data_IF_780925321952
#
_entry.id   IF_780925321952
#
_cell.length_a   1.000
_cell.length_b   1.000
_cell.length_c   1.000
_cell.angle_alpha   90.00
_cell.angle_beta   90.00
_cell.angle_gamma   90.00
#
_symmetry.space_group_name_H-M   'P 1'
#
loop_
_entity.id
_entity.type
_entity.pdbx_description
1 polymer ?
#
# COMPACT_ATOMS: atom_id res chain seq x y z
N UNK A 1 -1.85 1.93 9.15
CA UNK A 1 -2.70 2.11 8.45
C UNK A 1 -2.77 4.20 7.85
N UNK A 2 -2.44 4.39 6.45
CA UNK A 2 -3.03 5.94 6.16
C UNK A 2 -3.87 5.88 5.65
N UNK A 3 -4.52 6.40 6.47
CA UNK A 3 -6.28 7.04 6.55
C UNK A 3 -6.51 7.80 4.89
N UNK A 4 -7.45 7.60 4.33
CA UNK A 4 -8.06 8.07 2.94
C UNK A 4 -7.26 8.36 2.07
N UNK A 5 -6.33 7.32 1.83
CA UNK A 5 -5.53 7.63 0.67
C UNK A 5 -5.34 6.53 0.16
N UNK A 6 -6.79 5.73 -0.28
CA UNK A 6 -6.62 4.51 -0.67
C UNK A 6 -7.12 4.77 -2.27
N UNK A 7 -6.34 4.44 -3.43
CA UNK A 7 -6.95 4.17 -4.58
C UNK A 7 -7.38 3.53 -5.24
N UNK A 8 -6.85 2.09 -4.85
CA UNK A 8 -7.79 0.69 -4.83
C UNK A 8 -7.96 -0.05 -3.86
N UNK A 9 -9.36 -1.19 -3.82
CA UNK A 9 -9.39 -2.13 -3.06
C UNK A 9 -9.49 -3.54 -3.32
N UNK A 10 -8.98 -4.06 -3.22
CA UNK A 10 -8.74 -5.58 -3.68
C UNK A 10 -9.19 -7.11 -3.09
N UNK A 11 -9.78 -7.83 -2.90
CA UNK A 11 -9.89 -8.53 -1.72
C UNK A 11 -9.05 -9.97 -2.43
N UNK A 12 -8.11 -10.64 -1.71
CA UNK A 12 -7.20 -11.48 -1.57
C UNK A 12 -7.14 -12.38 -0.48
N UNK A 13 -6.25 -13.69 -0.30
CA UNK A 13 -6.17 -14.37 0.93
C UNK A 13 -4.62 -14.36 1.14
N UNK A 14 -3.86 -13.89 0.80
CA UNK A 14 -2.61 -13.47 1.20
C UNK A 14 -1.85 -12.44 1.13
N UNK A 15 -1.22 -12.04 1.70
CA UNK A 15 -0.51 -10.81 1.92
C UNK A 15 0.06 -11.15 0.74
N UNK A 16 1.08 -11.90 0.06
CA UNK A 16 1.95 -11.95 -0.71
C UNK A 16 0.94 -11.66 -2.46
N UNK A 17 0.20 -11.98 -2.63
CA UNK A 17 -0.97 -11.83 -3.43
C UNK A 17 -1.12 -9.90 -3.29
N UNK A 18 -1.07 -9.11 -2.60
CA UNK A 18 -1.86 -8.09 -2.03
C UNK A 18 -0.43 -7.03 -2.70
N UNK A 19 0.96 -7.83 -2.09
CA UNK A 19 2.02 -7.26 -2.36
C UNK A 19 2.04 -7.08 -3.90
N UNK A 20 1.98 -8.16 -4.52
CA UNK A 20 2.35 -8.79 -5.91
C UNK A 20 1.15 -6.98 -7.28
N UNK A 21 0.00 -7.30 -6.31
CA UNK A 21 -1.23 -6.36 -7.07
C UNK A 21 -0.50 -5.37 -6.85
N UNK A 22 0.23 -4.62 -6.00
CA UNK A 22 0.68 -3.36 -5.69
C UNK A 22 2.18 -3.40 -6.86
N UNK A 23 2.77 -4.40 -6.83
CA UNK A 23 3.72 -4.09 -8.02
C UNK A 23 3.43 -4.48 -9.61
N UNK A 24 2.45 -4.84 -9.78
CA UNK A 24 1.51 -4.85 -10.96
C UNK A 24 0.79 -3.84 -11.29
N UNK A 25 0.52 -2.86 -10.27
CA UNK A 25 -0.69 -1.71 -10.57
C UNK A 25 -0.11 -0.76 -12.04
N UNK A 26 -0.61 -0.60 -13.07
CA UNK A 26 -0.70 0.28 -13.66
C UNK A 26 -1.21 1.22 -14.06
N UNK A 27 -2.26 1.24 -13.35
CA UNK A 27 -2.99 2.64 -13.59
C UNK A 27 -2.45 3.95 -12.44
N UNK A 28 -1.69 3.50 -11.47
CA UNK A 28 -1.20 4.61 -10.82
C UNK A 28 -0.06 4.07 -10.16
N UNK A 29 1.45 4.82 -9.58
CA UNK A 29 2.25 4.22 -8.96
C UNK A 29 2.08 3.72 -8.26
N UNK A 30 1.76 2.50 -7.29
CA UNK A 30 1.67 2.17 -5.83
C UNK A 30 2.74 2.35 -5.37
N UNK A 31 2.65 3.02 -4.38
CA UNK A 31 3.97 3.15 -3.27
C UNK A 31 3.90 2.44 -1.85
N UNK A 32 2.41 2.11 -1.45
CA UNK A 32 2.00 1.69 -0.28
C UNK A 32 0.63 0.30 -0.68
N UNK A 33 1.47 -0.57 -0.02
CA UNK A 33 -0.19 -1.56 0.45
C UNK A 33 -0.76 -1.19 1.56
N UNK A 34 -1.64 -2.18 2.00
CA UNK A 34 -2.33 -2.40 2.92
C UNK A 34 -3.11 -3.85 3.34
N UNK A 35 -2.36 -5.00 4.08
CA UNK A 35 -3.28 -5.82 4.46
C UNK A 35 -4.03 -6.31 5.58
N UNK A 36 -5.71 -6.01 5.19
CA UNK A 36 -6.16 -7.03 6.62
C UNK A 36 -5.97 -8.00 6.63
N UNK A 37 -5.52 -8.78 7.37
CA UNK A 37 -5.27 -10.53 7.67
C UNK A 37 -6.87 -11.15 8.26
N UNK A 38 -7.82 -10.52 8.89
CA UNK A 38 -9.35 -10.21 9.05
C UNK A 38 -10.37 -10.11 8.09
N UNK A 39 -10.04 -9.68 7.45
CA UNK A 39 -11.54 -8.89 6.27
C UNK A 39 -10.79 -9.16 4.72
N UNK A 40 -9.04 -9.81 4.32
CA UNK A 40 -8.68 -10.12 3.79
C UNK A 40 -8.77 -9.21 2.14
N UNK A 41 -8.97 -7.90 3.10
CA UNK A 41 -8.38 -6.59 1.66
C UNK A 41 -7.39 -6.28 1.88
N UNK A 42 -7.30 -5.61 0.65
CA UNK A 42 -5.90 -5.23 0.45
C UNK A 42 -6.20 -3.62 -0.92
N UNK A 43 -5.66 -2.78 0.68
CA UNK A 43 -5.75 -1.46 0.21
C UNK A 43 -4.68 -0.79 -0.45
N UNK A 44 -4.39 -0.78 -2.02
CA UNK A 44 -3.50 0.30 -3.00
C UNK A 44 -3.39 1.61 -3.20
N UNK A 45 -2.19 1.89 -2.16
CA UNK A 45 -2.02 3.94 -2.40
C UNK A 45 -0.61 4.14 -3.37
N UNK A 46 -1.19 5.04 -4.05
CA UNK A 46 0.24 5.92 -4.72
C UNK A 46 0.97 6.91 -3.43
N UNK A 47 0.33 6.88 -2.51
CA UNK A 47 1.24 7.51 -1.40
C UNK A 47 1.73 6.49 -0.59
N UNK A 48 3.27 6.93 -0.08
CA UNK A 48 4.01 6.00 0.70
C UNK A 48 3.70 7.33 2.21
N UNK A 49 4.58 7.16 3.42
CA UNK A 49 4.68 7.88 4.71
C UNK A 49 5.29 9.05 4.24
N UNK A 50 6.31 9.17 3.34
CA UNK A 50 7.08 9.88 2.99
C UNK A 50 6.39 11.11 2.55
N UNK A 51 5.28 10.54 1.46
CA UNK A 51 4.60 11.73 0.48
C UNK A 51 3.14 12.28 0.92
N UNK A 52 2.68 11.68 1.81
CA UNK A 52 1.66 12.35 2.29
C UNK A 52 2.44 13.71 3.29
N UNK A 53 1.26 14.77 3.20
CA UNK A 53 0.90 16.00 4.27
C UNK A 53 1.44 15.80 5.27
N UNK A 54 1.37 16.33 6.37
CA UNK A 54 1.73 16.73 7.69
C UNK A 54 0.24 16.14 8.20
N UNK A 55 -0.56 16.30 8.10
CA UNK A 55 -2.11 16.33 8.27
C UNK A 55 -2.51 14.40 8.24
N UNK A 56 -1.48 13.78 7.58
CA UNK A 56 -2.07 12.51 7.51
C UNK A 56 -1.45 11.71 8.49
N UNK A 57 -2.85 11.09 9.80
CA UNK A 57 -2.20 10.27 10.81
C UNK A 57 -1.44 8.87 10.00
N UNK A 58 -0.95 8.21 10.50
CA UNK A 58 -0.53 6.95 10.43
C UNK A 58 -0.99 6.19 11.69
N UNK A 59 -2.18 5.56 11.29
CA UNK A 59 -3.27 4.40 12.53
C UNK A 59 -2.03 3.14 12.31
N UNK A 60 -2.02 2.68 13.67
CA UNK A 60 -2.09 1.36 13.98
C UNK A 60 -3.24 0.67 14.14
N UNK A 61 -3.11 -0.13 13.18
CA UNK A 61 -4.80 -1.02 13.04
C UNK A 61 -4.71 -2.67 13.50
N UNK A 62 -4.90 -3.48 14.67
CA UNK A 62 -4.94 -4.47 14.59
C UNK A 62 -5.30 -5.73 13.97
N UNK A 63 -4.36 -6.52 13.12
CA UNK A 63 -4.66 -7.02 12.21
C UNK A 63 -4.64 -6.27 10.51
N UNK A 64 -3.89 -5.69 10.85
CA UNK A 64 -3.33 -4.76 9.45
C UNK A 64 -1.73 -4.39 9.19
N UNK A 65 -1.35 -4.89 7.75
CA UNK A 65 0.14 -4.38 8.02
C UNK A 65 0.24 -3.63 7.18
N UNK A 66 1.52 -2.59 6.96
CA UNK A 66 1.17 -1.53 5.97
C UNK A 66 3.04 -2.00 5.77
N UNK A 67 2.79 -1.89 4.18
CA UNK A 67 3.98 -1.98 3.39
C UNK A 67 4.33 -0.95 2.27
N UNK A 68 5.56 -0.77 2.17
CA UNK A 68 6.23 0.30 1.25
C UNK A 68 6.79 -0.03 0.03
N UNK A 69 6.35 -0.15 -1.23
CA UNK A 69 7.17 -0.43 -2.29
C UNK A 69 8.29 0.47 -2.81
N UNK A 70 9.76 -0.37 -2.09
CA UNK A 70 10.95 0.15 -2.67
C UNK A 70 11.23 0.01 -3.78
N UNK A 71 10.82 -1.25 -4.61
CA UNK A 71 10.93 -1.51 -5.98
C UNK A 71 11.13 0.03 -6.55
N UNK A 72 10.08 0.81 -5.75
CA UNK A 72 10.48 2.04 -6.74
C UNK A 72 11.97 2.97 -6.67
N UNK A 73 12.22 2.94 -5.97
CA UNK A 73 13.95 3.50 -5.77
C UNK A 73 15.43 2.81 -6.74
N UNK A 74 14.56 1.31 -7.35
CA UNK A 74 15.59 0.65 -8.52
C UNK A 74 15.33 1.67 -9.71
N UNK A 75 14.37 1.94 -9.69
CA UNK A 75 14.05 2.46 -11.53
C UNK A 75 15.03 4.05 -11.33
N UNK A 76 15.40 4.73 -10.66
CA UNK A 76 15.90 5.71 -10.86
C UNK A 76 17.97 5.86 -10.86
N UNK A 77 18.40 4.40 -10.66
CA UNK A 77 19.99 4.63 -11.11
C UNK A 77 20.68 3.74 -12.05
N UNK A 78 19.79 4.29 -13.28
CA UNK A 78 20.44 4.39 -14.89
C UNK A 78 20.27 5.82 -15.48
#
# INVERSE_FOLDING_TARGET
MIKGLDNALIFTSTKEACLASCLNERRFTCRSAEYNYVTLQCHLSEHDRRSVSENVEMVDVQGVDYFENLCLGCKYFY
#
